data_IF_707254607529
#
_entry.id   IF_707254607529
#
_cell.length_a   1.000
_cell.length_b   1.000
_cell.length_c   1.000
_cell.angle_alpha   90.00
_cell.angle_beta   90.00
_cell.angle_gamma   90.00
#
_symmetry.space_group_name_H-M   'P 1'
#
loop_
_entity.id
_entity.type
_entity.pdbx_description
1 polymer ?
#
# COMPACT_ATOMS: atom_id res chain seq x y z
N UNK A 1 10.04 -13.19 -3.02
CA UNK A 1 8.28 -13.32 -2.16
C UNK A 1 7.70 -12.48 -1.01
N UNK A 2 6.68 -11.95 -0.71
CA UNK A 2 6.26 -10.89 0.02
C UNK A 2 5.53 -11.30 0.70
N UNK A 3 5.93 -11.04 2.13
CA UNK A 3 5.21 -12.07 3.42
C UNK A 3 4.18 -10.44 3.90
N UNK A 4 3.42 -10.33 4.60
CA UNK A 4 2.20 -9.87 5.59
C UNK A 4 2.47 -10.38 6.71
N UNK A 5 2.72 -10.38 8.32
CA UNK A 5 2.96 -11.15 9.44
C UNK A 5 2.76 -12.34 9.27
N UNK A 6 4.26 -13.16 8.49
CA UNK A 6 4.51 -14.31 8.03
C UNK A 6 3.65 -15.00 6.85
N UNK A 7 2.34 -14.19 6.49
CA UNK A 7 1.53 -15.18 5.74
C UNK A 7 1.45 -14.10 3.95
N UNK A 8 2.22 -15.09 3.54
CA UNK A 8 2.53 -14.53 1.59
C UNK A 8 1.02 -13.76 1.21
N UNK A 9 1.62 -13.02 0.69
CA UNK A 9 0.66 -11.94 -0.04
C UNK A 9 0.76 -12.44 -1.64
N UNK A 10 1.45 -12.98 -2.17
CA UNK A 10 1.82 -13.16 -3.45
C UNK A 10 0.70 -13.73 -4.11
N UNK A 11 -0.37 -13.34 -5.08
CA UNK A 11 -1.16 -13.90 -6.17
C UNK A 11 -0.58 -14.88 -6.70
N UNK A 12 -1.54 -15.48 -6.65
CA UNK A 12 -1.53 -17.26 -6.54
C UNK A 12 -1.32 -17.56 -8.38
N UNK A 13 -1.78 -17.01 -9.41
CA UNK A 13 -1.56 -17.44 -10.66
C UNK A 13 -0.27 -16.35 -10.67
N UNK A 14 -0.06 -15.19 -10.60
CA UNK A 14 1.22 -14.65 -11.54
C UNK A 14 2.79 -14.30 -10.42
N UNK A 15 2.33 -15.16 -9.07
CA UNK A 15 3.16 -14.86 -8.26
C UNK A 15 3.94 -13.53 -8.06
N UNK A 16 3.09 -12.58 -8.40
CA UNK A 16 3.53 -11.04 -8.05
C UNK A 16 2.51 -10.87 -6.98
N UNK A 17 2.56 -9.17 -6.43
CA UNK A 17 2.42 -8.78 -5.65
C UNK A 17 2.01 -7.48 -6.20
N UNK A 18 0.45 -7.00 -6.35
CA UNK A 18 -0.03 -5.50 -6.57
C UNK A 18 0.24 -4.83 -5.30
N UNK A 19 0.94 -3.52 -5.25
CA UNK A 19 0.83 -2.52 -4.06
C UNK A 19 -0.33 -1.82 -4.58
N UNK A 20 -1.10 -1.30 -5.63
CA UNK A 20 -1.80 -0.90 -5.41
C UNK A 20 -3.52 -1.57 -4.63
N UNK A 21 -2.97 -3.05 -4.54
CA UNK A 21 -4.45 -3.46 -3.84
C UNK A 21 -4.57 -3.38 -2.33
N UNK A 22 -3.46 -2.57 -2.00
CA UNK A 22 -2.88 -2.11 -0.67
C UNK A 22 -2.72 -1.16 -0.25
N UNK A 23 -3.72 0.25 -0.08
CA UNK A 23 -3.69 1.05 -0.48
C UNK A 23 -3.31 1.88 1.54
N UNK A 24 -2.44 2.77 1.33
CA UNK A 24 -1.80 3.11 2.50
C UNK A 24 -1.16 1.79 3.92
N UNK A 25 -0.58 0.95 3.19
CA UNK A 25 -0.20 -0.25 3.76
C UNK A 25 1.39 0.48 4.43
N UNK A 26 1.81 1.55 4.25
CA UNK A 26 2.75 1.89 4.87
C UNK A 26 2.64 2.70 6.68
N UNK A 27 1.47 3.40 6.36
CA UNK A 27 0.91 3.77 8.38
C UNK A 27 0.85 2.79 8.73
N UNK A 28 0.09 1.23 8.25
CA UNK A 28 0.34 0.11 9.46
C UNK A 28 1.28 -0.54 9.40
N UNK A 29 2.55 -0.45 8.94
CA UNK A 29 3.87 -1.04 8.81
C UNK A 29 4.53 -0.62 10.27
N UNK A 30 5.14 -1.44 11.11
CA UNK A 30 6.04 -1.10 11.90
C UNK A 30 7.49 -1.29 11.39
N UNK A 31 7.62 -2.77 10.65
CA UNK A 31 9.15 -2.92 10.21
C UNK A 31 8.72 -3.63 8.76
N UNK A 32 9.94 -2.91 7.84
CA UNK A 32 10.28 -4.15 7.08
C UNK A 32 11.35 -4.63 7.09
N UNK A 33 11.74 -5.96 6.64
CA UNK A 33 12.85 -6.72 6.45
C UNK A 33 12.93 -7.31 4.79
N UNK A 34 14.50 -6.61 3.88
CA UNK A 34 14.30 -6.95 3.10
C UNK A 34 15.45 -8.34 2.47
N UNK A 35 15.07 -9.30 1.95
CA UNK A 35 16.76 -10.44 2.05
C UNK A 35 17.00 -10.39 0.64
N UNK A 36 18.03 -10.01 0.57
CA UNK A 36 17.99 -9.98 -0.83
C UNK A 36 18.78 -11.84 -1.37
N UNK A 37 18.70 -12.56 -2.48
CA UNK A 37 18.91 -13.85 -2.50
C UNK A 37 18.02 -14.86 -2.66
N UNK A 38 18.52 -15.63 -2.74
CA UNK A 38 17.94 -16.97 -2.15
C UNK A 38 17.53 -17.24 -0.64
N UNK A 39 16.34 -17.10 0.14
CA UNK A 39 15.92 -16.76 1.06
C UNK A 39 15.98 -18.09 1.76
N UNK A 40 16.14 -18.05 3.56
CA UNK A 40 15.92 -19.66 3.72
C UNK A 40 14.60 -20.25 3.29
N UNK A 41 14.31 -21.59 3.45
CA UNK A 41 13.53 -22.61 3.11
C UNK A 41 12.08 -22.16 4.06
N UNK A 42 11.76 -21.08 5.05
CA UNK A 42 10.47 -20.48 5.85
C UNK A 42 10.24 -19.18 5.15
N UNK A 43 11.01 -18.93 3.66
CA UNK A 43 10.51 -17.53 3.29
C UNK A 43 9.52 -18.15 1.83
N UNK A 44 9.35 -19.67 1.65
CA UNK A 44 8.33 -20.16 0.73
C UNK A 44 8.82 -20.10 -0.80
N UNK A 45 7.78 -21.10 -1.56
CA UNK A 45 8.96 -21.18 -3.10
C UNK A 45 8.72 -19.86 -3.96
N UNK A 46 8.19 -18.92 -3.87
CA UNK A 46 8.72 -17.95 -4.51
C UNK A 46 9.85 -16.51 -3.96
N UNK A 47 10.63 -17.29 -3.48
CA UNK A 47 11.96 -16.60 -2.97
C UNK A 47 13.22 -16.82 -3.55
N UNK A 48 13.27 -16.71 -5.19
CA UNK A 48 14.23 -17.24 -5.53
C UNK A 48 15.33 -15.30 -5.98
N UNK A 49 15.42 -14.72 -6.01
CA UNK A 49 15.76 -13.02 -5.74
C UNK A 49 15.67 -12.76 -4.45
N UNK A 50 14.45 -12.37 -3.86
CA UNK A 50 14.40 -11.43 -2.75
C UNK A 50 12.85 -12.38 -2.12
N UNK A 51 13.46 -12.27 -0.70
CA UNK A 51 12.05 -11.65 0.10
C UNK A 51 11.79 -10.33 0.97
N UNK A 52 10.44 -9.75 0.61
CA UNK A 52 9.89 -9.02 1.90
C UNK A 52 9.53 -9.21 2.69
N UNK A 53 9.51 -9.07 4.49
CA UNK A 53 8.49 -9.43 5.08
C UNK A 53 8.50 -8.21 5.51
N UNK A 54 7.15 -7.99 5.79
CA UNK A 54 6.33 -6.32 6.31
C UNK A 54 5.80 -7.01 7.47
N UNK A 55 6.03 -6.16 8.62
CA UNK A 55 5.59 -6.23 9.84
C UNK A 55 4.36 -5.30 10.48
N UNK A 56 3.06 -5.64 10.54
CA UNK A 56 2.38 -4.65 11.03
C UNK A 56 2.37 -4.29 12.22
N UNK A 57 2.13 -3.19 12.61
CA UNK A 57 2.10 -2.26 14.43
C UNK A 57 1.54 -4.23 15.31
N UNK A 58 2.42 -3.74 16.46
CA UNK A 58 2.11 -4.66 17.35
C UNK A 58 0.92 -3.75 18.08
N UNK A 59 0.04 -4.91 18.96
CA UNK A 59 -0.71 -4.27 20.42
C UNK A 59 -0.48 -3.80 21.14
N UNK A 60 0.16 -2.58 21.65
CA UNK A 60 0.50 -2.30 22.70
C UNK A 60 -0.42 -2.96 24.12
N UNK A 61 0.34 -2.95 25.26
CA UNK A 61 -0.34 -3.58 26.32
C UNK A 61 -1.24 -2.12 27.05
N UNK A 62 -0.72 -1.00 26.87
CA UNK A 62 -1.47 0.14 27.28
C UNK A 62 -2.20 1.29 25.83
N UNK A 63 -3.51 1.73 26.42
CA UNK A 63 -4.04 2.44 25.40
C UNK A 63 -3.44 3.42 24.82
N UNK A 64 -3.76 3.45 23.84
CA UNK A 64 -2.84 4.76 22.86
C UNK A 64 -4.08 5.35 21.85
N UNK A 65 -3.92 6.45 21.23
CA UNK A 65 -4.65 6.93 20.68
C UNK A 65 -3.76 8.50 19.63
N UNK A 66 -3.38 8.04 18.43
CA UNK A 66 -2.46 8.65 17.80
C UNK A 66 -3.34 9.53 17.14
N UNK A 67 -3.04 10.40 16.30
CA UNK A 67 -3.83 10.96 15.36
C UNK A 67 -2.67 11.84 14.32
N UNK A 68 -2.89 11.66 12.91
CA UNK A 68 -1.47 12.71 12.44
C UNK A 68 -2.23 13.12 11.58
N UNK A 69 -2.04 13.73 10.85
CA UNK A 69 -2.28 15.23 9.69
C UNK A 69 -1.39 15.75 8.83
N UNK A 70 -1.26 15.82 7.93
CA UNK A 70 -0.27 16.20 6.79
C UNK A 70 -0.68 16.84 5.56
N UNK A 71 -0.19 17.91 5.15
CA UNK A 71 -0.87 18.55 4.04
C UNK A 71 0.81 19.22 3.16
N UNK A 72 0.53 18.71 2.00
CA UNK A 72 1.91 18.74 0.92
C UNK A 72 1.36 19.45 0.10
N UNK A 73 2.73 19.90 -0.95
CA UNK A 73 2.53 20.56 -2.34
C UNK A 73 1.29 19.70 -3.07
N UNK A 74 0.63 20.24 -4.57
CA UNK A 74 -0.57 19.23 -4.93
C UNK A 74 -1.93 19.43 -4.61
N UNK A 75 -1.96 19.63 -3.38
CA UNK A 75 -3.29 20.09 -2.54
C UNK A 75 -3.18 17.98 -1.93
N UNK A 76 -2.06 17.88 -1.58
CA UNK A 76 -2.13 16.80 -0.85
C UNK A 76 -2.01 16.47 0.58
N UNK A 77 -3.36 15.94 0.83
CA UNK A 77 -3.43 16.12 2.58
C UNK A 77 -3.86 14.33 2.94
N UNK A 78 -3.19 14.20 3.95
CA UNK A 78 -3.09 12.84 4.77
C UNK A 78 -3.85 13.46 6.19
N UNK A 79 -4.81 12.09 6.34
CA UNK A 79 -5.19 12.24 7.96
C UNK A 79 -5.14 10.55 8.31
N UNK A 80 -5.00 10.70 9.49
CA UNK A 80 -5.17 8.93 9.95
C UNK A 80 -5.00 9.12 11.00
N UNK A 81 -5.68 8.00 11.89
CA UNK A 81 -5.62 8.09 13.22
C UNK A 81 -5.85 6.54 13.48
N UNK A 82 -5.64 6.65 14.88
CA UNK A 82 -4.63 4.89 15.20
C UNK A 82 -5.05 4.91 16.87
N UNK A 83 -5.87 4.16 17.10
CA UNK A 83 -6.82 3.41 18.33
C UNK A 83 -6.42 2.51 18.81
N UNK A 84 -5.68 1.87 19.61
CA UNK A 84 -5.17 1.10 20.78
C UNK A 84 -6.18 0.94 22.18
N UNK A 85 -6.84 -0.47 22.34
CA UNK A 85 -7.23 -0.39 23.76
C UNK A 85 -6.27 -1.09 24.50
N UNK A 86 -5.71 -0.71 24.27
CA UNK A 86 -4.14 -1.42 25.36
C UNK A 86 -4.94 -3.19 25.37
N UNK A 87 -4.34 -3.82 26.60
CA UNK A 87 -4.99 -5.51 27.14
C UNK A 87 -5.75 -4.88 28.10
N UNK A 88 -6.93 -5.13 27.68
CA UNK A 88 -8.33 -5.80 28.68
C UNK A 88 -8.52 -6.36 29.39
N UNK A 89 -9.16 -6.30 30.82
CA UNK A 89 -9.02 -7.47 31.47
C UNK A 89 -9.39 -8.96 31.32
N UNK A 90 -9.75 -9.19 29.87
CA UNK A 90 -10.36 -10.62 29.96
C UNK A 90 -9.69 -10.78 28.48
N UNK A 91 -8.10 -10.13 28.65
CA UNK A 91 -7.17 -10.43 27.69
C UNK A 91 -7.55 -10.45 26.59
N UNK A 92 -8.48 -9.39 26.05
CA UNK A 92 -8.29 -9.26 24.68
C UNK A 92 -7.98 -7.52 24.41
N UNK A 93 -7.10 -7.33 23.33
CA UNK A 93 -6.65 -6.60 22.87
C UNK A 93 -7.12 -5.91 21.68
N UNK A 94 -7.28 -4.79 21.03
CA UNK A 94 -7.84 -4.17 19.98
C UNK A 94 -7.30 -2.63 19.54
N UNK A 95 -7.00 -2.96 17.84
CA UNK A 95 -6.24 -1.89 17.15
C UNK A 95 -6.87 -1.40 16.41
N UNK A 96 -7.59 0.24 16.11
CA UNK A 96 -8.00 0.17 15.20
C UNK A 96 -7.66 1.64 14.22
N UNK A 97 -7.42 1.98 13.36
CA UNK A 97 -6.84 2.15 12.31
C UNK A 97 -7.60 2.93 11.04
N UNK A 98 -7.31 4.01 11.06
CA UNK A 98 -8.35 4.87 9.79
C UNK A 98 -7.45 5.84 9.06
N UNK A 99 -7.27 5.99 7.70
CA UNK A 99 -6.52 6.71 6.99
C UNK A 99 -7.14 7.16 5.90
N UNK A 100 -7.35 8.59 5.44
CA UNK A 100 -7.42 9.40 3.71
C UNK A 100 -6.59 10.02 3.37
N UNK A 101 -6.12 9.70 2.17
CA UNK A 101 -4.71 10.46 1.67
C UNK A 101 -5.64 10.79 0.63
N UNK A 102 -5.00 12.34 0.07
CA UNK A 102 -5.69 12.80 -1.58
C UNK A 102 -4.59 13.41 -1.72
N UNK A 103 -4.69 13.80 -3.08
CA UNK A 103 -3.14 14.14 -3.62
C UNK A 103 -4.18 14.79 -5.32
N UNK A 104 -3.55 15.68 -6.04
CA UNK A 104 -4.11 16.08 -7.23
C UNK A 104 -2.35 15.53 -8.00
N UNK A 105 -1.33 15.67 -7.37
CA UNK A 105 -0.26 14.73 -7.91
C UNK A 105 0.76 16.06 -9.22
N UNK A 106 2.14 15.78 -9.06
CA UNK A 106 3.17 16.52 -9.54
C UNK A 106 2.45 16.41 -11.10
N UNK A 107 2.24 15.86 -11.51
CA UNK A 107 2.00 15.37 -13.50
C UNK A 107 0.43 15.61 -13.32
N UNK A 108 0.37 16.33 -14.86
CA UNK A 108 -1.32 16.10 -15.37
C UNK A 108 -1.44 14.34 -14.85
N UNK A 109 -2.91 14.18 -15.03
CA UNK A 109 -3.48 12.36 -14.58
C UNK A 109 -2.47 11.57 -13.82
N UNK A 110 -2.51 12.42 -12.44
CA UNK A 110 -1.65 11.83 -11.22
C UNK A 110 -2.64 12.19 -9.76
N UNK A 111 -3.48 12.16 -10.00
CA UNK A 111 -4.26 12.50 -8.64
C UNK A 111 -4.41 11.02 -7.98
N UNK A 112 -4.70 11.06 -6.82
CA UNK A 112 -4.96 10.31 -6.40
C UNK A 112 -5.91 10.27 -4.72
N UNK A 113 -6.58 9.40 -4.48
CA UNK A 113 -7.91 8.91 -3.37
C UNK A 113 -7.76 7.86 -3.12
N UNK A 114 -7.34 7.62 -1.34
CA UNK A 114 -7.06 6.32 -1.05
C UNK A 114 -7.16 6.23 -0.18
N UNK A 115 -8.53 5.70 0.82
CA UNK A 115 -9.07 5.24 1.76
C UNK A 115 -8.63 3.94 2.21
N UNK A 116 -7.88 3.62 3.78
CA UNK A 116 -8.15 2.40 4.18
C UNK A 116 -8.59 2.29 5.81
N UNK A 117 -8.46 1.01 6.00
CA UNK A 117 -9.40 0.83 7.51
C UNK A 117 -8.66 -0.61 7.28
N UNK A 118 -7.70 -0.63 9.27
CA UNK A 118 -6.91 -1.81 9.66
C UNK A 118 -7.92 -1.90 11.06
N UNK A 119 -8.20 -3.14 11.25
CA UNK A 119 -8.89 -3.25 12.57
C UNK A 119 -8.02 -5.08 12.61
N UNK A 120 -7.31 -4.89 13.78
CA UNK A 120 -6.32 -5.82 14.70
C UNK A 120 -7.15 -6.66 15.92
N UNK A 121 -7.72 -7.32 15.86
CA UNK A 121 -8.42 -7.87 17.19
C UNK A 121 -6.74 -9.33 17.62
N UNK A 122 -6.83 -9.53 19.10
CA UNK A 122 -5.76 -10.84 19.59
C UNK A 122 -6.71 -11.00 21.10
N UNK A 123 -6.96 -12.56 21.42
CA UNK A 123 -7.18 -12.55 22.14
C UNK A 123 -6.07 -13.45 23.14
N UNK A 124 -5.41 -13.47 24.39
CA UNK A 124 -4.01 -14.00 25.08
C UNK A 124 -4.62 -14.88 25.76
N UNK A 125 -4.27 -16.02 25.98
CA UNK A 125 -4.04 -16.99 26.95
C UNK A 125 -2.74 -17.15 27.43
N UNK A 126 -2.71 -18.05 28.72
CA UNK A 126 -1.46 -18.49 28.87
C UNK A 126 -0.12 -18.97 28.46
N UNK A 127 -0.59 -20.13 27.07
CA UNK A 127 0.10 -20.72 26.02
C UNK A 127 -0.17 -20.12 24.86
N UNK A 128 -1.30 -19.75 24.07
CA UNK A 128 -1.67 -19.35 23.49
C UNK A 128 -1.96 -17.89 22.86
N UNK A 129 -1.67 -17.51 21.41
CA UNK A 129 -2.58 -15.96 21.28
C UNK A 129 -3.43 -16.71 19.80
N UNK A 130 -4.58 -15.64 20.21
CA UNK A 130 -5.18 -15.67 18.59
C UNK A 130 -5.18 -14.10 17.98
N UNK A 131 -4.85 -14.08 17.07
CA UNK A 131 -4.36 -12.60 16.38
C UNK A 131 -5.65 -13.03 14.43
N UNK A 132 -6.08 -11.75 14.75
CA UNK A 132 -7.04 -11.38 13.39
C UNK A 132 -6.81 -9.94 13.02
N UNK A 133 -6.07 -9.85 12.12
CA UNK A 133 -6.18 -8.70 11.53
C UNK A 133 -7.08 -8.69 9.91
N UNK A 134 -7.65 -7.13 9.50
CA UNK A 134 -8.62 -7.18 8.71
C UNK A 134 -8.45 -6.06 8.06
N UNK A 135 -7.43 -6.43 6.82
CA UNK A 135 -7.20 -4.90 5.94
C UNK A 135 -8.91 -4.46 5.34
N UNK A 136 -9.33 -2.93 5.18
CA UNK A 136 -10.40 -2.51 3.84
C UNK A 136 -9.37 -1.64 3.36
N UNK A 137 -9.59 -1.49 1.85
CA UNK A 137 -8.90 -0.36 1.34
C UNK A 137 -9.78 -0.07 0.15
N UNK A 138 -9.97 1.39 -0.24
CA UNK A 138 -10.65 1.71 -1.39
C UNK A 138 -9.66 2.53 -2.43
N UNK A 139 -9.05 2.62 -3.36
CA UNK A 139 -8.26 3.51 -3.96
C UNK A 139 -8.76 3.53 -5.61
N UNK A 140 -8.71 5.45 -5.47
CA UNK A 140 -8.89 5.99 -6.86
C UNK A 140 -7.56 6.29 -7.50
N UNK A 141 -6.92 6.18 -8.75
CA UNK A 141 -5.57 6.90 -9.35
C UNK A 141 -5.88 6.78 -10.01
N UNK A 142 -5.62 8.14 -11.02
CA UNK A 142 -5.61 8.23 -12.17
C UNK A 142 -4.18 8.34 -12.45
N UNK A 143 -3.85 7.47 -13.37
CA UNK A 143 -2.03 7.12 -13.58
C UNK A 143 -1.94 7.48 -15.53
N UNK A 144 -0.62 8.56 -15.28
CA UNK A 144 -0.20 8.70 -16.21
C UNK A 144 0.67 7.09 -16.57
N UNK A 145 0.59 6.46 -17.05
CA UNK A 145 1.40 4.78 -17.49
C UNK A 145 2.48 5.19 -18.14
N UNK A 146 2.54 6.27 -19.31
CA UNK A 146 2.88 6.27 -20.40
C UNK A 146 4.20 7.87 -20.36
N UNK A 147 4.96 7.75 -20.06
CA UNK A 147 6.19 8.92 -20.19
C UNK A 147 5.91 9.44 -21.90
N UNK A 148 6.26 10.97 -22.11
CA UNK A 148 6.08 11.45 -23.37
C UNK A 148 7.40 11.03 -23.85
N UNK A 149 7.34 10.61 -24.83
CA UNK A 149 8.52 10.01 -25.82
C UNK A 149 9.92 11.81 -25.76
N UNK A 150 11.60 11.34 -26.08
CA UNK A 150 12.32 12.07 -26.12
C UNK A 150 11.82 13.08 -26.95
N UNK A 151 11.69 12.64 -28.40
CA UNK A 151 11.19 13.54 -29.46
C UNK A 151 10.06 14.52 -29.20
N UNK A 152 9.20 14.52 -28.75
CA UNK A 152 8.32 15.07 -28.19
C UNK A 152 8.67 16.18 -27.39
N UNK A 153 9.32 15.94 -26.18
CA UNK A 153 10.38 16.57 -25.13
C UNK A 153 10.76 17.72 -25.65
N UNK A 154 11.62 17.41 -26.77
CA UNK A 154 12.53 18.54 -27.81
C UNK A 154 11.79 18.62 -28.87
N UNK A 155 10.90 18.98 -28.77
CA UNK A 155 9.97 19.69 -29.79
C UNK A 155 10.06 19.20 -31.31
N UNK A 156 10.39 18.14 -31.50
CA UNK A 156 10.42 17.33 -32.86
C UNK A 156 9.10 16.75 -33.41
N UNK A 157 8.69 18.22 -34.07
CA UNK A 157 7.22 18.12 -35.02
C UNK A 157 6.85 16.92 -35.22
N UNK A 158 8.26 16.33 -36.56
CA UNK A 158 7.77 15.22 -37.46
C UNK A 158 7.58 13.92 -35.87
N UNK A 159 8.37 13.38 -35.37
CA UNK A 159 8.24 12.47 -33.97
C UNK A 159 7.02 12.90 -32.98
N UNK A 160 6.62 14.41 -32.92
CA UNK A 160 5.58 14.88 -32.07
C UNK A 160 4.16 14.35 -32.67
N UNK A 161 3.93 14.41 -34.19
CA UNK A 161 2.87 13.48 -34.73
C UNK A 161 2.38 12.30 -34.68
N UNK A 162 3.69 11.92 -34.85
CA UNK A 162 3.62 10.42 -34.28
C UNK A 162 3.05 9.67 -33.25
N UNK A 163 3.67 9.76 -32.31
CA UNK A 163 3.29 9.86 -30.86
C UNK A 163 2.00 10.28 -30.31
N UNK A 164 1.58 11.35 -30.65
CA UNK A 164 0.29 11.80 -30.40
C UNK A 164 -0.81 11.19 -31.09
N UNK A 165 -0.76 10.42 -32.56
CA UNK A 165 -1.17 9.43 -33.07
C UNK A 165 -1.76 8.74 -32.50
N UNK A 166 -0.21 7.30 -31.86
CA UNK A 166 -0.09 6.69 -31.08
C UNK A 166 -1.04 6.93 -29.99
N UNK A 167 -0.48 7.94 -29.20
CA UNK A 167 -1.44 8.50 -27.68
C UNK A 167 -3.24 8.55 -27.82
N UNK A 168 -3.34 9.19 -29.21
CA UNK A 168 -4.73 9.26 -29.15
C UNK A 168 -5.68 8.24 -29.56
N UNK A 169 -5.08 7.53 -30.49
CA UNK A 169 -5.56 5.74 -30.33
C UNK A 169 -5.79 5.00 -28.75
N UNK A 170 -4.90 5.44 -28.01
CA UNK A 170 -4.56 4.60 -26.86
C UNK A 170 -5.95 5.44 -25.53
N UNK A 171 -5.74 6.95 -25.88
CA UNK A 171 -6.51 8.04 -24.90
C UNK A 171 -7.94 7.68 -25.34
N UNK A 172 -8.53 7.38 -26.42
CA UNK A 172 -9.97 7.45 -27.17
C UNK A 172 -11.05 5.78 -26.16
N UNK A 173 -9.87 4.95 -26.60
CA UNK A 173 -10.22 3.85 -25.43
C UNK A 173 -10.16 3.68 -24.24
N UNK A 174 -10.26 5.13 -23.70
CA UNK A 174 -9.84 5.13 -22.17
C UNK A 174 -11.23 5.97 -22.07
N UNK A 175 -12.48 6.21 -22.51
CA UNK A 175 -13.21 7.32 -22.98
C UNK A 175 -14.51 6.33 -22.73
N UNK A 176 -14.67 5.39 -22.65
CA UNK A 176 -16.01 4.48 -22.93
C UNK A 176 -16.18 3.74 -21.88
#
# INVERSE_FOLDING_TARGET
NITVNGIPINDAESQGMYWVNMPDLATSTESVQIQRGVGTSTNGSAAFGASVNIRTNELPKESSTQTSFGVGSFNTQRISLLHNTGRLKNNWAFQLRGSLIQSEGYIDRASSDLKSANLVAAKYWDKSVFKTNILIGSERTYQAWWGIPQPVYKGDIAGENRYINQLYIVGTDLQN
#
